data_IF_839222208018
#
_entry.id   IF_839222208018
#
_cell.length_a   1.000
_cell.length_b   1.000
_cell.length_c   1.000
_cell.angle_alpha   90.00
_cell.angle_beta   90.00
_cell.angle_gamma   90.00
#
_symmetry.space_group_name_H-M   'P 1'
#
loop_
_entity.id
_entity.type
_entity.pdbx_description
1 polymer ?
2 non-polymer ?
3 non-polymer ?
4 water ?
#
# COMPACT_ATOMS: atom_id res chain seq x y z
N UNK A 16 -5.43 15.47 20.24
CA UNK A 16 -4.43 15.47 19.12
C UNK A 16 -4.61 14.22 18.26
N UNK A 17 -5.76 14.07 17.54
CA UNK A 17 -5.96 12.94 16.63
C UNK A 17 -5.08 13.09 15.38
N UNK A 18 -3.92 12.42 15.39
CA UNK A 18 -2.72 12.76 14.59
C UNK A 18 -2.75 12.30 13.13
N UNK A 19 -3.55 11.29 12.77
CA UNK A 19 -3.59 10.70 11.42
C UNK A 19 -5.05 10.48 10.98
N UNK A 20 -5.86 11.53 10.97
CA UNK A 20 -7.32 11.39 10.87
C UNK A 20 -7.82 12.01 9.55
N UNK A 21 -7.14 12.98 8.91
CA UNK A 21 -7.67 13.47 7.60
C UNK A 21 -6.65 13.25 6.48
N UNK A 22 -7.15 13.18 5.26
CA UNK A 22 -6.35 13.04 4.02
C UNK A 22 -6.42 14.35 3.25
N UNK A 23 -5.24 14.86 2.90
CA UNK A 23 -5.08 16.05 2.06
C UNK A 23 -4.38 15.67 0.78
N UNK A 24 -4.58 16.44 -0.28
CA UNK A 24 -3.83 16.29 -1.52
C UNK A 24 -2.35 16.43 -1.16
N UNK A 25 -1.52 15.48 -1.59
CA UNK A 25 -0.07 15.50 -1.29
C UNK A 25 0.62 16.70 -1.95
N UNK A 26 0.10 17.18 -3.08
CA UNK A 26 0.74 18.26 -3.87
C UNK A 26 0.45 19.64 -3.29
N UNK A 27 -0.73 19.89 -2.72
CA UNK A 27 -1.16 21.28 -2.42
C UNK A 27 -1.86 21.42 -1.05
N UNK A 28 -2.19 20.32 -0.37
CA UNK A 28 -2.83 20.34 0.95
C UNK A 28 -4.33 20.52 0.95
N UNK A 29 -5.00 20.55 -0.20
CA UNK A 29 -6.49 20.56 -0.26
C UNK A 29 -7.05 19.43 0.61
N UNK A 30 -8.02 19.72 1.45
CA UNK A 30 -8.77 18.72 2.25
C UNK A 30 -9.55 17.78 1.31
N UNK A 31 -9.38 16.47 1.41
CA UNK A 31 -10.00 15.50 0.45
C UNK A 31 -10.90 14.53 1.20
N UNK A 32 -10.43 13.87 2.25
CA UNK A 32 -11.22 12.79 2.89
C UNK A 32 -10.75 12.57 4.33
N UNK A 33 -11.21 11.49 4.97
CA UNK A 33 -11.02 11.23 6.42
C UNK A 33 -10.85 9.73 6.58
N UNK A 34 -9.99 9.29 7.50
CA UNK A 34 -9.81 7.86 7.84
C UNK A 34 -11.19 7.27 8.19
N UNK A 35 -12.00 8.04 8.91
CA UNK A 35 -13.37 7.65 9.33
C UNK A 35 -14.21 7.26 8.11
N UNK A 36 -13.87 7.74 6.91
CA UNK A 36 -14.70 7.55 5.70
C UNK A 36 -14.21 6.37 4.83
N UNK A 37 -13.18 5.66 5.24
CA UNK A 37 -12.72 4.46 4.48
C UNK A 37 -13.91 3.49 4.35
N UNK A 38 -14.06 2.88 3.18
CA UNK A 38 -15.16 1.95 2.83
C UNK A 38 -14.55 0.61 2.40
N UNK A 39 -14.75 -0.49 3.17
CA UNK A 39 -14.39 -1.83 2.71
C UNK A 39 -15.33 -2.32 1.62
N UNK A 40 -14.96 -2.13 0.35
CA UNK A 40 -15.63 -2.65 -0.87
C UNK A 40 -15.13 -4.08 -1.09
N UNK A 41 -16.03 -5.06 -1.14
CA UNK A 41 -15.70 -6.50 -1.19
C UNK A 41 -14.74 -6.92 -0.07
N UNK A 42 -14.87 -6.33 1.12
CA UNK A 42 -14.15 -6.79 2.33
C UNK A 42 -12.84 -6.09 2.59
N UNK A 43 -12.43 -5.11 1.77
CA UNK A 43 -11.11 -4.44 1.96
C UNK A 43 -11.21 -3.02 1.39
N UNK A 44 -10.76 -2.02 2.13
CA UNK A 44 -10.71 -0.63 1.62
C UNK A 44 -9.61 -0.50 0.55
N UNK A 45 -8.61 -1.38 0.53
CA UNK A 45 -7.49 -1.33 -0.44
C UNK A 45 -7.70 -2.32 -1.59
N UNK A 46 -7.55 -1.82 -2.81
CA UNK A 46 -7.64 -2.58 -4.09
C UNK A 46 -6.43 -2.21 -4.95
N UNK A 47 -5.59 -3.17 -5.31
CA UNK A 47 -4.44 -2.90 -6.20
C UNK A 47 -4.87 -3.25 -7.62
N UNK A 48 -4.79 -2.28 -8.54
CA UNK A 48 -5.46 -2.38 -9.87
C UNK A 48 -4.54 -1.83 -10.94
N UNK A 49 -4.81 -2.17 -12.20
CA UNK A 49 -4.04 -1.73 -13.39
C UNK A 49 -5.01 -1.21 -14.45
N UNK A 50 -4.66 -0.11 -15.10
CA UNK A 50 -5.50 0.47 -16.19
C UNK A 50 -4.99 -0.10 -17.51
N UNK A 51 -5.66 0.21 -18.64
CA UNK A 51 -5.25 -0.28 -19.97
C UNK A 51 -3.84 0.17 -20.37
N UNK A 52 -3.34 1.24 -19.75
CA UNK A 52 -2.01 1.82 -20.02
C UNK A 52 -0.98 1.14 -19.12
N UNK A 53 -1.38 0.13 -18.34
CA UNK A 53 -0.52 -0.71 -17.51
C UNK A 53 -0.11 -0.03 -16.21
N UNK A 54 -0.69 1.11 -15.88
CA UNK A 54 -0.34 1.80 -14.62
C UNK A 54 -1.02 1.06 -13.47
N UNK A 55 -0.22 0.68 -12.47
CA UNK A 55 -0.67 0.13 -11.17
C UNK A 55 -1.12 1.26 -10.27
N UNK A 56 -2.21 1.06 -9.55
CA UNK A 56 -2.72 2.01 -8.53
C UNK A 56 -3.06 1.19 -7.30
N UNK A 57 -2.57 1.66 -6.15
CA UNK A 57 -3.08 1.21 -4.85
C UNK A 57 -4.27 2.11 -4.52
N UNK A 58 -5.49 1.61 -4.70
CA UNK A 58 -6.72 2.44 -4.55
C UNK A 58 -7.26 2.21 -3.14
N UNK A 59 -7.55 3.30 -2.43
CA UNK A 59 -8.32 3.24 -1.16
C UNK A 59 -9.75 3.69 -1.45
N UNK A 60 -10.71 2.88 -1.06
CA UNK A 60 -12.14 3.22 -1.24
C UNK A 60 -12.58 4.06 -0.04
N UNK A 61 -13.24 5.17 -0.36
CA UNK A 61 -13.87 6.08 0.62
C UNK A 61 -15.34 6.21 0.25
N UNK A 62 -16.20 6.22 1.27
CA UNK A 62 -17.64 6.54 1.10
C UNK A 62 -17.79 7.99 0.67
N UNK A 63 -16.90 8.85 1.14
CA UNK A 63 -17.06 10.32 0.99
C UNK A 63 -15.70 10.92 0.69
N UNK A 64 -15.69 12.00 -0.07
CA UNK A 64 -14.52 12.85 -0.33
C UNK A 64 -15.05 14.23 -0.69
N UNK A 65 -14.18 15.22 -0.60
CA UNK A 65 -14.52 16.62 -0.90
C UNK A 65 -13.30 17.24 -1.58
N UNK A 66 -13.41 18.47 -2.04
CA UNK A 66 -12.27 19.23 -2.58
C UNK A 66 -11.82 18.70 -3.93
N UNK A 67 -12.58 17.80 -4.54
CA UNK A 67 -12.26 17.22 -5.86
C UNK A 67 -12.99 17.99 -6.94
N UNK A 68 -12.58 17.76 -8.19
CA UNK A 68 -13.29 18.22 -9.39
C UNK A 68 -13.48 16.99 -10.28
N UNK A 69 -14.74 16.61 -10.52
CA UNK A 69 -15.09 15.38 -11.27
C UNK A 69 -15.21 15.75 -12.74
N UNK A 70 -14.45 15.10 -13.62
CA UNK A 70 -14.29 15.53 -15.04
C UNK A 70 -15.15 14.67 -15.95
N UNK A 71 -16.06 15.32 -16.68
CA UNK A 71 -16.86 14.69 -17.74
C UNK A 71 -18.01 13.87 -17.21
N UNK A 72 -18.47 12.89 -18.00
CA UNK A 72 -19.60 12.00 -17.70
C UNK A 72 -19.04 10.62 -17.38
N UNK A 73 -19.76 9.81 -16.59
CA UNK A 73 -19.31 8.48 -16.22
C UNK A 73 -19.16 7.54 -17.41
N UNK A 74 -18.24 6.60 -17.27
CA UNK A 74 -17.97 5.48 -18.22
C UNK A 74 -17.85 4.16 -17.45
N UNK A 75 -18.38 3.07 -17.98
CA UNK A 75 -18.21 1.73 -17.39
C UNK A 75 -16.99 1.02 -17.97
N UNK A 76 -16.35 1.58 -19.00
CA UNK A 76 -15.25 0.88 -19.74
C UNK A 76 -14.11 0.60 -18.75
N UNK A 77 -13.73 -0.68 -18.62
CA UNK A 77 -12.59 -1.14 -17.80
C UNK A 77 -12.80 -0.87 -16.31
N UNK A 78 -14.02 -0.66 -15.84
CA UNK A 78 -14.29 -0.43 -14.40
C UNK A 78 -13.73 -1.57 -13.55
N UNK A 79 -13.00 -1.22 -12.49
CA UNK A 79 -12.41 -2.19 -11.52
C UNK A 79 -13.47 -2.70 -10.57
N UNK A 80 -14.65 -2.10 -10.58
CA UNK A 80 -15.72 -2.34 -9.57
C UNK A 80 -17.00 -2.64 -10.32
N UNK A 81 -17.44 -3.91 -10.25
CA UNK A 81 -18.55 -4.43 -11.09
C UNK A 81 -19.80 -3.59 -10.81
N UNK A 82 -20.49 -3.12 -11.84
CA UNK A 82 -21.75 -2.39 -11.70
C UNK A 82 -21.55 -0.89 -11.56
N UNK A 83 -20.30 -0.39 -11.51
CA UNK A 83 -19.99 1.04 -11.30
C UNK A 83 -19.36 1.65 -12.54
N UNK A 84 -19.82 2.85 -12.85
CA UNK A 84 -19.26 3.76 -13.88
C UNK A 84 -18.34 4.76 -13.15
N UNK A 85 -17.27 5.17 -13.80
CA UNK A 85 -16.28 6.05 -13.14
C UNK A 85 -16.23 7.40 -13.83
N UNK A 86 -15.82 8.40 -13.05
CA UNK A 86 -15.40 9.74 -13.54
C UNK A 86 -14.05 10.05 -12.91
N UNK A 87 -13.14 10.60 -13.69
CA UNK A 87 -11.83 11.09 -13.20
C UNK A 87 -12.09 12.13 -12.10
N UNK A 88 -11.38 11.98 -10.99
CA UNK A 88 -11.43 12.90 -9.84
C UNK A 88 -10.07 13.60 -9.75
N UNK A 89 -10.05 14.90 -10.02
CA UNK A 89 -8.84 15.75 -9.85
C UNK A 89 -8.95 16.48 -8.53
N UNK A 90 -7.82 16.83 -7.94
CA UNK A 90 -7.78 17.81 -6.84
C UNK A 90 -8.43 19.07 -7.41
N UNK A 91 -9.47 19.60 -6.75
CA UNK A 91 -10.17 20.82 -7.22
C UNK A 91 -9.25 22.02 -7.12
N UNK A 92 -8.20 21.93 -6.31
CA UNK A 92 -7.26 23.06 -6.09
C UNK A 92 -6.15 23.01 -7.15
N UNK A 93 -5.36 21.93 -7.20
CA UNK A 93 -4.10 21.89 -8.01
C UNK A 93 -4.26 21.13 -9.32
N UNK A 94 -5.33 20.34 -9.47
CA UNK A 94 -5.61 19.56 -10.69
C UNK A 94 -4.85 18.23 -10.72
N UNK A 95 -4.13 17.88 -9.65
CA UNK A 95 -3.48 16.54 -9.52
C UNK A 95 -4.57 15.45 -9.67
N UNK A 96 -4.28 14.37 -10.39
CA UNK A 96 -5.24 13.24 -10.51
C UNK A 96 -5.21 12.42 -9.21
N UNK A 97 -6.29 12.41 -8.44
CA UNK A 97 -6.31 11.75 -7.10
C UNK A 97 -7.03 10.40 -7.18
N UNK A 98 -7.81 10.16 -8.23
CA UNK A 98 -8.51 8.90 -8.42
C UNK A 98 -9.81 9.06 -9.19
N UNK A 99 -10.87 8.39 -8.75
CA UNK A 99 -12.14 8.30 -9.52
C UNK A 99 -13.32 8.37 -8.56
N UNK A 100 -14.42 8.93 -9.07
CA UNK A 100 -15.74 8.83 -8.43
C UNK A 100 -16.48 7.72 -9.15
N UNK A 101 -17.11 6.85 -8.36
CA UNK A 101 -17.87 5.70 -8.91
C UNK A 101 -19.36 5.96 -8.62
N UNK A 102 -20.22 5.68 -9.61
CA UNK A 102 -21.68 5.86 -9.50
C UNK A 102 -22.37 4.77 -10.32
N UNK A 103 -23.70 4.70 -10.21
CA UNK A 103 -24.55 3.84 -11.06
C UNK A 103 -24.57 2.40 -10.56
N UNK A 104 -24.01 2.14 -9.39
CA UNK A 104 -23.89 0.78 -8.84
C UNK A 104 -24.92 0.57 -7.77
N UNK A 105 -24.65 -0.37 -6.84
CA UNK A 105 -25.62 -0.77 -5.80
C UNK A 105 -24.88 -1.02 -4.49
N UNK A 106 -25.38 -0.43 -3.40
CA UNK A 106 -24.97 -0.75 -2.01
C UNK A 106 -23.46 -0.64 -1.88
N UNK A 107 -22.88 0.58 -1.93
CA UNK A 107 -23.63 1.81 -2.19
C UNK A 107 -23.76 2.14 -3.67
N UNK A 108 -24.61 3.11 -4.00
CA UNK A 108 -24.76 3.61 -5.38
C UNK A 108 -23.44 4.26 -5.81
N UNK A 109 -22.75 4.94 -4.90
CA UNK A 109 -21.56 5.78 -5.22
C UNK A 109 -20.46 5.62 -4.17
N UNK A 110 -19.22 5.87 -4.54
CA UNK A 110 -18.06 5.95 -3.60
C UNK A 110 -16.89 6.53 -4.39
N UNK A 111 -15.78 6.81 -3.69
CA UNK A 111 -14.54 7.35 -4.31
C UNK A 111 -13.45 6.30 -4.17
N UNK A 112 -12.73 6.06 -5.27
CA UNK A 112 -11.49 5.26 -5.27
C UNK A 112 -10.32 6.22 -5.43
N UNK A 113 -9.58 6.43 -4.35
CA UNK A 113 -8.51 7.45 -4.36
C UNK A 113 -7.16 6.73 -4.32
N UNK A 114 -6.17 7.31 -4.98
CA UNK A 114 -4.80 6.73 -5.05
C UNK A 114 -4.05 7.08 -3.75
N UNK A 115 -3.76 6.08 -2.93
CA UNK A 115 -3.25 6.27 -1.56
C UNK A 115 -2.00 7.18 -1.54
N UNK A 116 -1.07 6.96 -2.46
CA UNK A 116 0.25 7.63 -2.44
C UNK A 116 0.12 9.05 -3.00
N UNK A 117 -1.09 9.49 -3.43
CA UNK A 117 -1.33 10.88 -3.88
C UNK A 117 -1.93 11.70 -2.74
N UNK A 118 -2.19 11.07 -1.59
CA UNK A 118 -2.79 11.71 -0.38
C UNK A 118 -1.75 11.80 0.72
N UNK A 119 -1.87 12.84 1.57
CA UNK A 119 -1.07 12.97 2.81
C UNK A 119 -2.02 12.87 4.01
N UNK A 120 -1.68 11.99 4.95
CA UNK A 120 -2.50 11.73 6.15
C UNK A 120 -1.95 12.56 7.31
N UNK A 121 -2.82 13.18 8.09
CA UNK A 121 -2.39 14.07 9.16
C UNK A 121 -3.52 14.46 10.08
N UNK A 122 -3.21 15.28 11.11
CA UNK A 122 -4.21 15.63 12.12
C UNK A 122 -5.40 16.43 11.60
N UNK A 123 -6.54 16.26 12.27
CA UNK A 123 -7.82 16.98 12.03
C UNK A 123 -7.69 18.47 12.32
N UNK B 19 20.91 -6.88 -0.27
CA UNK B 19 21.79 -6.22 0.74
C UNK B 19 22.02 -4.75 0.35
N UNK B 20 20.94 -3.97 0.31
CA UNK B 20 21.04 -2.51 0.15
C UNK B 20 20.84 -1.82 1.52
N UNK B 21 21.54 -0.72 1.68
CA UNK B 21 21.49 0.12 2.90
C UNK B 21 21.05 1.53 2.52
N UNK B 22 20.54 2.25 3.51
CA UNK B 22 20.15 3.67 3.40
C UNK B 22 21.18 4.50 4.18
N UNK B 23 21.76 5.47 3.49
CA UNK B 23 22.75 6.40 4.07
C UNK B 23 22.11 7.76 4.19
N UNK B 24 22.60 8.57 5.13
CA UNK B 24 22.24 10.00 5.18
C UNK B 24 22.60 10.58 3.81
N UNK B 25 21.69 11.31 3.18
CA UNK B 25 21.94 11.89 1.84
C UNK B 25 23.00 12.99 1.94
N UNK B 26 23.08 13.66 3.08
CA UNK B 26 23.97 14.84 3.30
C UNK B 26 25.41 14.39 3.56
N UNK B 27 25.65 13.32 4.32
CA UNK B 27 27.03 13.01 4.78
C UNK B 27 27.44 11.56 4.53
N UNK B 28 26.51 10.66 4.20
CA UNK B 28 26.83 9.28 3.81
C UNK B 28 26.86 8.33 5.00
N UNK B 29 26.58 8.78 6.20
CA UNK B 29 26.55 7.84 7.36
C UNK B 29 25.51 6.75 7.11
N UNK B 30 25.84 5.48 7.39
CA UNK B 30 24.86 4.36 7.37
C UNK B 30 23.77 4.59 8.43
N UNK B 31 22.51 4.54 8.01
CA UNK B 31 21.35 4.80 8.91
C UNK B 31 20.48 3.55 9.05
N UNK B 32 20.11 2.91 7.95
CA UNK B 32 19.24 1.71 8.04
C UNK B 32 19.47 0.80 6.83
N UNK B 33 18.65 -0.24 6.72
CA UNK B 33 18.87 -1.34 5.76
C UNK B 33 17.52 -1.66 5.12
N UNK B 34 17.52 -1.98 3.83
CA UNK B 34 16.29 -2.47 3.14
C UNK B 34 15.74 -3.66 3.92
N UNK B 35 16.60 -4.54 4.46
CA UNK B 35 16.16 -5.72 5.26
C UNK B 35 15.27 -5.28 6.43
N UNK B 36 15.39 -4.04 6.89
CA UNK B 36 14.68 -3.54 8.08
C UNK B 36 13.41 -2.78 7.74
N UNK B 37 13.01 -2.71 6.47
CA UNK B 37 11.72 -2.05 6.10
C UNK B 37 10.61 -2.74 6.88
N UNK B 38 9.69 -1.92 7.41
CA UNK B 38 8.60 -2.38 8.30
C UNK B 38 7.27 -1.89 7.72
N UNK B 39 6.40 -2.79 7.23
CA UNK B 39 5.08 -2.37 6.76
C UNK B 39 4.17 -2.12 7.96
N UNK B 40 4.09 -0.87 8.43
CA UNK B 40 3.18 -0.38 9.49
C UNK B 40 1.82 -0.08 8.87
N UNK B 41 0.76 -0.72 9.36
CA UNK B 41 -0.59 -0.62 8.76
C UNK B 41 -0.60 -1.05 7.30
N UNK B 42 0.23 -2.02 6.92
CA UNK B 42 0.22 -2.68 5.59
C UNK B 42 1.13 -2.03 4.56
N UNK B 43 1.91 -0.99 4.90
CA UNK B 43 2.74 -0.28 3.89
C UNK B 43 3.95 0.33 4.61
N UNK B 44 5.14 0.14 4.09
CA UNK B 44 6.35 0.79 4.67
C UNK B 44 6.33 2.30 4.35
N UNK B 45 5.61 2.74 3.31
CA UNK B 45 5.54 4.19 2.94
C UNK B 45 4.26 4.81 3.51
N UNK B 46 4.42 5.93 4.21
CA UNK B 46 3.34 6.78 4.75
C UNK B 46 3.60 8.20 4.26
N UNK B 47 2.70 8.77 3.47
CA UNK B 47 2.78 10.24 3.17
C UNK B 47 1.95 10.95 4.23
N UNK B 48 2.55 11.91 4.94
CA UNK B 48 1.95 12.51 6.16
C UNK B 48 2.14 14.02 6.11
N UNK B 49 1.39 14.74 6.93
CA UNK B 49 1.53 16.19 7.14
C UNK B 49 1.47 16.49 8.63
N UNK B 50 2.30 17.43 9.08
CA UNK B 50 2.38 17.81 10.50
C UNK B 50 1.42 18.97 10.75
N UNK B 51 1.25 19.41 12.03
CA UNK B 51 0.33 20.51 12.33
C UNK B 51 0.73 21.84 11.67
N UNK B 52 1.98 21.98 11.23
CA UNK B 52 2.48 23.17 10.52
C UNK B 52 2.17 23.04 9.03
N UNK B 53 1.57 21.93 8.61
CA UNK B 53 1.23 21.68 7.19
C UNK B 53 2.42 21.21 6.38
N UNK B 54 3.54 20.86 6.99
CA UNK B 54 4.70 20.34 6.23
C UNK B 54 4.42 18.87 5.85
N UNK B 55 4.63 18.53 4.58
CA UNK B 55 4.35 17.17 4.06
C UNK B 55 5.65 16.38 4.04
N UNK B 56 5.60 15.12 4.50
CA UNK B 56 6.75 14.20 4.50
C UNK B 56 6.32 12.87 3.92
N UNK B 57 7.17 12.30 3.11
CA UNK B 57 7.04 10.90 2.67
C UNK B 57 7.95 10.05 3.56
N UNK B 58 7.35 9.29 4.48
CA UNK B 58 8.09 8.54 5.53
C UNK B 58 8.16 7.07 5.14
N UNK B 59 9.34 6.46 5.27
CA UNK B 59 9.52 4.99 5.19
C UNK B 59 9.74 4.46 6.60
N UNK B 60 9.02 3.41 6.97
CA UNK B 60 9.15 2.78 8.30
C UNK B 60 10.22 1.70 8.23
N UNK B 61 11.11 1.76 9.23
CA UNK B 61 12.15 0.74 9.48
C UNK B 61 12.05 0.29 10.92
N UNK B 62 12.34 -0.98 11.17
CA UNK B 62 12.34 -1.59 12.53
C UNK B 62 13.46 -1.00 13.37
N UNK B 63 14.64 -0.81 12.77
CA UNK B 63 15.87 -0.42 13.45
C UNK B 63 16.56 0.65 12.59
N UNK B 64 17.47 1.37 13.21
CA UNK B 64 18.35 2.35 12.56
C UNK B 64 19.61 2.46 13.40
N UNK B 65 20.62 3.07 12.85
CA UNK B 65 21.84 3.41 13.58
C UNK B 65 22.31 4.77 13.11
N UNK B 66 23.24 5.35 13.88
CA UNK B 66 23.92 6.60 13.52
C UNK B 66 23.04 7.81 13.68
N UNK B 67 21.84 7.68 14.25
CA UNK B 67 20.97 8.85 14.52
C UNK B 67 21.25 9.40 15.92
N UNK B 68 20.72 10.59 16.19
CA UNK B 68 20.65 11.21 17.52
C UNK B 68 19.19 11.61 17.77
N UNK B 69 18.55 10.99 18.74
CA UNK B 69 17.12 11.23 19.09
C UNK B 69 17.07 12.37 20.10
N UNK B 70 16.28 13.40 19.80
CA UNK B 70 16.24 14.68 20.57
C UNK B 70 14.90 14.74 21.31
N UNK B 71 14.89 15.02 22.61
CA UNK B 71 13.67 15.41 23.34
C UNK B 71 13.04 14.26 24.08
N UNK B 72 12.10 14.55 24.97
CA UNK B 72 11.25 13.54 25.63
C UNK B 72 10.24 13.06 24.60
N UNK B 73 9.82 11.78 24.64
CA UNK B 73 8.81 11.30 23.71
C UNK B 73 7.46 12.00 23.94
N UNK B 74 6.72 12.23 22.86
CA UNK B 74 5.40 12.91 22.86
C UNK B 74 4.43 12.08 22.04
N UNK B 75 3.19 11.93 22.52
CA UNK B 75 2.10 11.26 21.75
C UNK B 75 1.36 12.24 20.86
N UNK B 76 1.56 13.54 21.08
CA UNK B 76 0.69 14.58 20.44
C UNK B 76 0.96 14.55 18.93
N UNK B 77 -0.11 14.41 18.16
CA UNK B 77 -0.09 14.43 16.67
C UNK B 77 0.68 13.23 16.10
N UNK B 78 0.87 12.16 16.86
CA UNK B 78 1.55 10.95 16.33
C UNK B 78 0.86 10.45 15.07
N UNK B 79 1.62 10.19 14.01
CA UNK B 79 1.09 9.59 12.75
C UNK B 79 0.76 8.10 12.95
N UNK B 80 1.18 7.50 14.07
CA UNK B 80 1.05 6.06 14.35
C UNK B 80 0.40 5.88 15.72
N UNK B 81 -0.85 5.43 15.72
CA UNK B 81 -1.69 5.35 16.94
C UNK B 81 -1.02 4.40 17.93
N UNK B 82 -0.91 4.81 19.19
CA UNK B 82 -0.32 4.02 20.28
C UNK B 82 1.17 4.20 20.40
N UNK B 83 1.78 5.11 19.60
CA UNK B 83 3.23 5.39 19.64
C UNK B 83 3.47 6.85 20.02
N UNK B 84 4.47 7.06 20.87
CA UNK B 84 5.09 8.36 21.16
C UNK B 84 6.30 8.57 20.24
N UNK B 85 6.61 9.81 19.86
CA UNK B 85 7.71 10.09 18.90
C UNK B 85 8.77 10.96 19.55
N UNK B 86 9.98 10.80 19.01
CA UNK B 86 11.15 11.69 19.23
C UNK B 86 11.75 12.07 17.88
N UNK B 87 12.22 13.30 17.72
CA UNK B 87 12.90 13.77 16.49
C UNK B 87 14.22 13.00 16.33
N UNK B 88 14.49 12.52 15.12
CA UNK B 88 15.73 11.80 14.77
C UNK B 88 16.59 12.67 13.85
N UNK B 89 17.79 13.05 14.32
CA UNK B 89 18.80 13.74 13.47
C UNK B 89 19.88 12.74 13.08
N UNK B 90 20.53 12.96 11.96
CA UNK B 90 21.81 12.25 11.66
C UNK B 90 22.77 12.61 12.81
N UNK B 91 23.36 11.62 13.50
CA UNK B 91 24.29 11.87 14.61
C UNK B 91 25.56 12.51 14.08
N UNK B 92 25.83 12.35 12.79
CA UNK B 92 27.12 12.74 12.18
C UNK B 92 27.02 14.19 11.68
N UNK B 93 25.98 14.53 10.90
CA UNK B 93 25.89 15.85 10.22
C UNK B 93 24.74 16.71 10.75
N UNK B 94 23.80 16.16 11.54
CA UNK B 94 22.68 16.93 12.11
C UNK B 94 21.46 17.07 11.21
N UNK B 95 21.50 16.52 9.99
CA UNK B 95 20.33 16.50 9.05
C UNK B 95 19.10 15.88 9.73
N UNK B 96 17.92 16.47 9.59
CA UNK B 96 16.66 15.89 10.15
C UNK B 96 16.21 14.72 9.27
N UNK B 97 16.34 13.49 9.76
CA UNK B 97 16.12 12.28 8.94
C UNK B 97 14.73 11.69 9.24
N UNK B 98 14.09 12.07 10.34
CA UNK B 98 12.71 11.61 10.65
C UNK B 98 12.47 11.52 12.15
N UNK B 99 11.84 10.42 12.59
CA UNK B 99 11.37 10.23 13.98
C UNK B 99 11.56 8.80 14.45
N UNK B 100 11.75 8.66 15.76
CA UNK B 100 11.72 7.35 16.45
C UNK B 100 10.41 7.24 17.19
N UNK B 101 9.79 6.08 17.12
CA UNK B 101 8.47 5.79 17.72
C UNK B 101 8.71 4.74 18.80
N UNK B 102 8.06 4.90 19.96
CA UNK B 102 8.20 3.97 21.11
C UNK B 102 6.87 3.90 21.85
N UNK B 103 6.77 2.97 22.81
CA UNK B 103 5.66 2.86 23.77
C UNK B 103 4.49 2.13 23.17
N UNK B 104 4.70 1.40 22.08
CA UNK B 104 3.63 0.68 21.39
C UNK B 104 3.71 -0.79 21.73
N UNK B 105 3.13 -1.61 20.87
CA UNK B 105 3.16 -3.08 20.93
C UNK B 105 3.32 -3.63 19.50
N UNK B 106 4.24 -4.58 19.31
CA UNK B 106 4.37 -5.37 18.06
C UNK B 106 4.46 -4.44 16.85
N UNK B 107 5.57 -3.69 16.66
CA UNK B 107 6.68 -3.66 17.62
C UNK B 107 6.51 -2.59 18.70
N UNK B 108 7.34 -2.66 19.74
CA UNK B 108 7.37 -1.60 20.77
C UNK B 108 7.91 -0.32 20.15
N UNK B 109 8.88 -0.43 19.23
CA UNK B 109 9.63 0.74 18.68
C UNK B 109 9.88 0.55 17.19
N UNK B 110 10.05 1.65 16.47
CA UNK B 110 10.43 1.66 15.04
C UNK B 110 10.75 3.09 14.65
N UNK B 111 11.30 3.26 13.46
CA UNK B 111 11.66 4.57 12.88
C UNK B 111 10.77 4.88 11.69
N UNK B 112 10.37 6.15 11.59
CA UNK B 112 9.80 6.76 10.39
C UNK B 112 10.82 7.72 9.82
N UNK B 113 11.47 7.34 8.73
CA UNK B 113 12.56 8.15 8.16
C UNK B 113 12.06 8.79 6.86
N UNK B 114 12.51 10.00 6.57
CA UNK B 114 12.16 10.79 5.38
C UNK B 114 12.94 10.22 4.18
N UNK B 115 12.24 9.57 3.27
CA UNK B 115 12.88 8.83 2.15
C UNK B 115 13.78 9.78 1.36
N UNK B 116 13.36 11.02 1.12
CA UNK B 116 14.10 12.00 0.29
C UNK B 116 15.41 12.42 0.94
N UNK B 117 15.58 12.17 2.23
CA UNK B 117 16.79 12.60 2.99
C UNK B 117 17.77 11.43 3.14
N UNK B 118 17.45 10.28 2.56
CA UNK B 118 18.28 9.05 2.57
C UNK B 118 18.77 8.77 1.14
N UNK B 119 19.91 8.11 0.99
CA UNK B 119 20.36 7.58 -0.32
C UNK B 119 20.53 6.08 -0.18
N UNK B 120 19.85 5.29 -1.03
CA UNK B 120 19.93 3.82 -1.05
C UNK B 120 21.08 3.36 -1.95
N UNK B 121 21.81 2.37 -1.50
CA UNK B 121 22.96 1.84 -2.24
C UNK B 121 23.46 0.53 -1.67
N UNK B 122 24.41 -0.12 -2.36
CA UNK B 122 24.96 -1.40 -1.88
C UNK B 122 25.67 -1.29 -0.52
N UNK B 123 25.49 -2.34 0.29
CA UNK B 123 26.12 -2.55 1.61
C UNK B 123 27.64 -2.65 1.49
N UNK C 18 -11.96 -4.77 -17.31
CA UNK C 18 -11.64 -4.16 -15.98
C UNK C 18 -10.86 -5.10 -15.07
N UNK C 19 -11.29 -6.36 -14.97
CA UNK C 19 -10.66 -7.38 -14.09
C UNK C 19 -10.60 -8.73 -14.81
N UNK C 20 -9.94 -8.80 -15.97
CA UNK C 20 -9.84 -10.07 -16.72
C UNK C 20 -8.41 -10.64 -16.68
N UNK C 21 -7.36 -9.88 -16.36
CA UNK C 21 -5.97 -10.42 -16.25
C UNK C 21 -5.47 -10.23 -14.81
N UNK C 22 -4.75 -11.21 -14.28
CA UNK C 22 -4.21 -11.18 -12.90
C UNK C 22 -2.70 -11.05 -12.99
N UNK C 23 -2.19 -10.03 -12.31
CA UNK C 23 -0.74 -9.67 -12.35
C UNK C 23 -0.19 -9.73 -10.93
N UNK C 24 1.10 -9.96 -10.79
CA UNK C 24 1.80 -9.75 -9.50
C UNK C 24 1.52 -8.31 -9.02
N UNK C 25 1.08 -8.15 -7.77
CA UNK C 25 0.78 -6.83 -7.15
C UNK C 25 2.06 -5.98 -7.07
N UNK C 26 3.21 -6.62 -6.88
CA UNK C 26 4.49 -5.92 -6.56
C UNK C 26 5.11 -5.38 -7.86
N UNK C 27 5.02 -6.10 -8.99
CA UNK C 27 5.84 -5.74 -10.18
C UNK C 27 5.03 -5.80 -11.50
N UNK C 28 3.82 -6.36 -11.49
CA UNK C 28 2.92 -6.34 -12.66
C UNK C 28 3.11 -7.52 -13.61
N UNK C 29 4.02 -8.46 -13.30
CA UNK C 29 4.19 -9.71 -14.08
C UNK C 29 2.83 -10.35 -14.36
N UNK C 30 2.57 -10.71 -15.62
CA UNK C 30 1.35 -11.45 -16.04
C UNK C 30 1.36 -12.85 -15.43
N UNK C 31 0.30 -13.24 -14.72
CA UNK C 31 0.28 -14.55 -14.02
C UNK C 31 -0.86 -15.43 -14.57
N UNK C 32 -2.08 -14.90 -14.63
CA UNK C 32 -3.21 -15.70 -15.13
C UNK C 32 -4.34 -14.81 -15.64
N UNK C 33 -5.47 -15.45 -15.95
CA UNK C 33 -6.62 -14.82 -16.64
C UNK C 33 -7.90 -15.35 -16.01
N UNK C 34 -8.93 -14.52 -15.90
CA UNK C 34 -10.29 -14.94 -15.50
C UNK C 34 -10.73 -16.15 -16.35
N UNK C 35 -10.40 -16.17 -17.63
CA UNK C 35 -10.62 -17.30 -18.59
C UNK C 35 -10.12 -18.61 -17.99
N UNK C 36 -9.09 -18.59 -17.13
CA UNK C 36 -8.42 -19.81 -16.61
C UNK C 36 -8.87 -20.16 -15.18
N UNK C 37 -9.87 -19.49 -14.63
CA UNK C 37 -10.37 -19.83 -13.27
C UNK C 37 -10.81 -21.30 -13.29
N UNK C 38 -10.51 -22.05 -12.23
CA UNK C 38 -10.50 -23.54 -12.27
C UNK C 38 -11.77 -24.06 -12.96
N UNK C 46 -12.18 -18.20 -3.16
CA UNK C 46 -12.40 -18.97 -1.91
C UNK C 46 -11.81 -18.22 -0.71
N UNK C 47 -12.53 -18.16 0.40
CA UNK C 47 -11.99 -17.67 1.69
C UNK C 47 -11.35 -18.86 2.42
N UNK C 48 -10.07 -18.74 2.76
CA UNK C 48 -9.33 -19.73 3.59
C UNK C 48 -8.50 -18.97 4.62
N UNK C 49 -8.08 -19.65 5.68
CA UNK C 49 -7.20 -19.11 6.75
C UNK C 49 -6.01 -20.06 6.93
N UNK C 50 -4.84 -19.46 7.08
CA UNK C 50 -3.55 -20.17 7.27
C UNK C 50 -3.49 -20.70 8.69
N UNK C 51 -2.43 -21.45 9.07
CA UNK C 51 -2.33 -22.01 10.42
C UNK C 51 -2.31 -20.95 11.54
N UNK C 52 -1.99 -19.69 11.21
CA UNK C 52 -2.02 -18.55 12.16
C UNK C 52 -3.44 -17.97 12.28
N UNK C 57 -8.57 -15.47 1.15
CA UNK C 57 -9.09 -15.25 -0.23
C UNK C 57 -8.06 -15.79 -1.23
N UNK C 58 -8.25 -17.01 -1.72
CA UNK C 58 -7.41 -17.68 -2.75
C UNK C 58 -8.23 -17.70 -4.05
N UNK C 59 -7.61 -17.33 -5.18
CA UNK C 59 -8.14 -17.57 -6.57
C UNK C 59 -7.53 -18.85 -7.13
N UNK C 60 -8.33 -19.83 -7.56
CA UNK C 60 -7.85 -21.11 -8.14
C UNK C 60 -7.92 -21.08 -9.67
N UNK C 61 -6.83 -21.45 -10.32
CA UNK C 61 -6.64 -21.37 -11.80
C UNK C 61 -6.17 -22.73 -12.31
N UNK C 62 -6.70 -23.15 -13.47
CA UNK C 62 -6.22 -24.33 -14.22
C UNK C 62 -4.81 -24.07 -14.75
N UNK C 63 -4.52 -22.83 -15.14
CA UNK C 63 -3.26 -22.48 -15.83
C UNK C 63 -2.69 -21.19 -15.23
N UNK C 64 -1.37 -21.04 -15.22
CA UNK C 64 -0.72 -19.76 -14.90
C UNK C 64 0.59 -19.68 -15.67
N UNK C 65 1.19 -18.51 -15.69
CA UNK C 65 2.50 -18.30 -16.30
C UNK C 65 3.28 -17.34 -15.42
N UNK C 66 4.58 -17.24 -15.69
CA UNK C 66 5.43 -16.17 -15.10
C UNK C 66 5.74 -16.46 -13.64
N UNK C 67 5.39 -17.65 -13.13
CA UNK C 67 5.73 -18.05 -11.74
C UNK C 67 7.06 -18.81 -11.74
N UNK C 68 7.58 -19.04 -10.54
CA UNK C 68 8.70 -19.98 -10.28
C UNK C 68 8.25 -20.88 -9.11
N UNK C 69 8.16 -22.19 -9.35
CA UNK C 69 7.70 -23.16 -8.33
C UNK C 69 8.93 -23.67 -7.57
N UNK C 70 8.91 -23.52 -6.24
CA UNK C 70 10.09 -23.76 -5.35
C UNK C 70 9.79 -25.01 -4.52
N UNK C 71 10.75 -25.92 -4.42
CA UNK C 71 10.78 -26.95 -3.37
C UNK C 71 10.03 -28.20 -3.77
N UNK C 72 9.83 -29.10 -2.80
CA UNK C 72 9.14 -30.39 -2.99
C UNK C 72 7.73 -30.28 -2.41
N UNK C 73 6.76 -31.03 -2.96
CA UNK C 73 5.37 -30.89 -2.52
C UNK C 73 5.18 -31.34 -1.07
N UNK C 74 4.20 -30.73 -0.40
CA UNK C 74 3.79 -31.03 0.99
C UNK C 74 2.25 -31.11 1.06
N UNK C 75 1.74 -32.09 1.80
CA UNK C 75 0.31 -32.22 2.11
C UNK C 75 -0.09 -31.42 3.34
N UNK C 76 0.88 -30.98 4.14
CA UNK C 76 0.62 -30.39 5.48
C UNK C 76 -0.22 -29.11 5.31
N UNK C 77 -1.36 -29.05 5.98
CA UNK C 77 -2.28 -27.89 6.02
C UNK C 77 -2.91 -27.62 4.65
N UNK C 78 -2.89 -28.54 3.69
CA UNK C 78 -3.52 -28.30 2.36
C UNK C 78 -4.98 -27.87 2.52
N UNK C 79 -5.40 -26.78 1.90
CA UNK C 79 -6.82 -26.34 1.91
C UNK C 79 -7.67 -27.22 1.00
N UNK C 80 -7.06 -28.08 0.18
CA UNK C 80 -7.74 -28.78 -0.94
C UNK C 80 -7.43 -30.28 -0.83
N UNK C 81 -8.44 -31.06 -0.44
CA UNK C 81 -8.29 -32.49 -0.07
C UNK C 81 -7.71 -33.25 -1.26
N UNK C 82 -6.67 -34.06 -1.02
CA UNK C 82 -6.01 -34.91 -2.02
C UNK C 82 -4.96 -34.17 -2.84
N UNK C 83 -4.64 -32.91 -2.49
CA UNK C 83 -3.63 -32.10 -3.20
C UNK C 83 -2.46 -31.74 -2.27
N UNK C 84 -1.25 -31.93 -2.78
CA UNK C 84 0.01 -31.45 -2.17
C UNK C 84 0.38 -30.12 -2.81
N UNK C 85 1.04 -29.22 -2.07
CA UNK C 85 1.34 -27.87 -2.58
C UNK C 85 2.84 -27.64 -2.68
N UNK C 86 3.22 -26.74 -3.59
CA UNK C 86 4.59 -26.19 -3.76
C UNK C 86 4.46 -24.67 -3.80
N UNK C 87 5.40 -23.96 -3.19
CA UNK C 87 5.43 -22.47 -3.19
C UNK C 87 5.52 -21.97 -4.64
N UNK C 88 4.71 -20.97 -4.97
CA UNK C 88 4.75 -20.26 -6.27
C UNK C 88 5.20 -18.83 -6.03
N UNK C 89 6.38 -18.45 -6.54
CA UNK C 89 6.88 -17.07 -6.52
C UNK C 89 6.65 -16.41 -7.88
N UNK C 90 6.53 -15.09 -7.89
CA UNK C 90 6.61 -14.28 -9.12
C UNK C 90 7.99 -14.55 -9.74
N UNK C 91 8.06 -14.98 -11.00
CA UNK C 91 9.35 -15.19 -11.69
C UNK C 91 10.12 -13.90 -11.88
N UNK C 92 9.43 -12.75 -11.82
CA UNK C 92 10.06 -11.44 -12.17
C UNK C 92 10.68 -10.80 -10.93
N UNK C 93 9.91 -10.69 -9.82
CA UNK C 93 10.34 -9.95 -8.60
C UNK C 93 10.54 -10.89 -7.41
N UNK C 94 10.10 -12.14 -7.46
CA UNK C 94 10.29 -13.11 -6.34
C UNK C 94 9.23 -13.02 -5.25
N UNK C 95 8.23 -12.15 -5.36
CA UNK C 95 7.08 -12.07 -4.41
C UNK C 95 6.37 -13.43 -4.31
N UNK C 96 6.00 -13.85 -3.10
CA UNK C 96 5.21 -15.10 -2.88
C UNK C 96 3.75 -14.88 -3.29
N UNK C 97 3.28 -15.51 -4.38
CA UNK C 97 1.92 -15.24 -4.91
C UNK C 97 0.94 -16.34 -4.49
N UNK C 98 1.43 -17.50 -4.10
CA UNK C 98 0.57 -18.63 -3.69
C UNK C 98 1.23 -19.97 -3.89
N UNK C 99 0.48 -20.95 -4.39
CA UNK C 99 0.93 -22.37 -4.44
C UNK C 99 0.49 -23.02 -5.75
N UNK C 100 1.27 -24.00 -6.16
CA UNK C 100 0.89 -24.98 -7.21
C UNK C 100 0.46 -26.24 -6.48
N UNK C 101 -0.64 -26.83 -6.91
CA UNK C 101 -1.24 -28.04 -6.29
C UNK C 101 -1.12 -29.17 -7.30
N UNK C 102 -0.79 -30.38 -6.83
CA UNK C 102 -0.72 -31.61 -7.65
C UNK C 102 -1.19 -32.81 -6.80
N UNK C 109 -3.85 -31.06 -11.28
CA UNK C 109 -2.99 -29.92 -10.87
C UNK C 109 -3.74 -28.60 -11.06
N UNK C 110 -3.39 -27.57 -10.29
CA UNK C 110 -3.94 -26.20 -10.42
C UNK C 110 -3.13 -25.27 -9.55
N UNK C 111 -3.39 -23.97 -9.68
CA UNK C 111 -2.68 -22.88 -8.97
C UNK C 111 -3.67 -22.20 -8.02
N UNK C 112 -3.29 -22.04 -6.77
CA UNK C 112 -4.06 -21.30 -5.76
C UNK C 112 -3.29 -20.05 -5.40
N UNK C 113 -3.74 -18.90 -5.89
CA UNK C 113 -2.98 -17.65 -5.71
C UNK C 113 -3.71 -16.76 -4.71
N UNK C 114 -2.94 -16.06 -3.88
CA UNK C 114 -3.45 -15.18 -2.80
C UNK C 114 -3.99 -13.88 -3.43
N UNK C 115 -5.29 -13.63 -3.34
CA UNK C 115 -5.94 -12.40 -3.87
C UNK C 115 -5.14 -11.14 -3.53
N UNK C 116 -4.69 -10.94 -2.29
CA UNK C 116 -4.08 -9.63 -1.91
C UNK C 116 -2.62 -9.57 -2.39
N UNK C 117 -2.10 -10.61 -3.02
CA UNK C 117 -0.75 -10.57 -3.64
C UNK C 117 -0.87 -10.32 -5.15
N UNK C 118 -2.09 -10.18 -5.68
CA UNK C 118 -2.38 -10.02 -7.12
C UNK C 118 -3.00 -8.64 -7.38
N UNK C 119 -2.89 -8.15 -8.61
CA UNK C 119 -3.52 -6.92 -9.09
C UNK C 119 -4.32 -7.26 -10.36
N UNK C 120 -5.54 -6.71 -10.44
CA UNK C 120 -6.52 -7.04 -11.51
C UNK C 120 -6.46 -5.94 -12.57
N UNK C 121 -6.55 -6.32 -13.84
CA UNK C 121 -6.61 -5.34 -14.93
C UNK C 121 -7.34 -5.89 -16.16
N UNK C 122 -7.52 -5.03 -17.19
CA UNK C 122 -8.08 -5.47 -18.47
C UNK C 122 -7.23 -6.51 -19.22
N UNK C 123 -7.86 -7.23 -20.16
CA UNK C 123 -7.21 -8.00 -21.25
C UNK C 123 -6.50 -7.04 -22.23
N UNK C 124 -5.76 -7.61 -23.19
CA UNK C 124 -5.45 -6.99 -24.52
C UNK C 124 -4.88 -5.59 -24.33
X LIG D 1 -3.94 19.30 -4.92
X LIG E 1 -6.78 6.12 -19.90
X LIG E 1 -7.84 5.60 -20.63
X LIG E 1 -8.78 4.77 -20.02
X LIG E 1 -6.63 5.83 -18.55
X LIG E 1 -7.57 5.01 -17.96
X LIG E 1 -8.63 4.48 -18.67
X LIG E 1 -8.83 3.88 -16.45
X LIG E 1 -10.56 1.46 -14.32
X LIG E 1 -7.13 0.73 -25.83
X LIG E 1 -6.90 4.80 -15.65
X LIG E 1 -9.47 3.63 -17.75
X LIG E 1 -7.67 4.57 -16.56
X LIG E 1 -9.37 3.45 -15.18
X LIG E 1 -10.62 4.22 -14.82
X LIG E 1 -11.16 3.69 -13.51
X LIG E 1 -11.40 2.22 -13.52
X LIG E 1 -9.60 1.95 -15.19
X LIG E 1 -10.32 4.77 -21.89
X LIG E 1 -9.57 4.11 -23.00
X LIG E 1 -9.01 1.23 -15.96
X LIG E 1 -5.73 0.46 -25.55
X LIG E 1 -5.60 -0.94 -25.00
X LIG E 1 -6.82 -1.65 -25.06
X LIG E 1 -7.34 -1.61 -26.39
X LIG E 1 -7.60 -0.21 -26.84
X LIG E 1 -7.39 2.14 -26.15
X LIG E 1 -8.15 2.84 -25.05
X LIG E 1 -8.50 2.16 -23.90
X LIG E 1 -9.19 2.79 -22.89
X LIG E 1 -8.51 4.17 -25.16
X LIG E 1 -9.21 4.80 -24.15
X LIG E 1 -9.87 4.21 -20.63
X LIG E 1 -12.21 1.69 -12.77
X LIG F 1 24.39 12.89 7.99
X LIG G 1 5.59 21.30 14.56
X LIG G 1 4.87 21.04 15.71
X LIG G 1 4.62 19.72 16.10
X LIG G 1 6.04 20.27 13.75
X LIG G 1 5.76 18.98 14.13
X LIG G 1 5.06 18.68 15.29
X LIG G 1 5.53 16.72 14.17
X LIG G 1 3.76 13.55 13.84
X LIG G 1 4.24 18.37 24.52
X LIG G 1 6.72 17.60 12.43
X LIG G 1 4.89 17.19 15.40
X LIG G 1 6.08 17.72 13.46
X LIG G 1 5.47 15.31 13.78
X LIG G 1 6.21 14.42 14.76
X LIG G 1 6.07 12.96 14.33
X LIG G 1 4.65 12.56 14.13
X LIG G 1 4.03 14.88 13.61
X LIG G 1 3.97 20.40 18.25
X LIG G 1 3.76 19.81 19.62
X LIG G 1 3.12 15.63 13.33
X LIG G 1 5.25 19.37 24.12
X LIG G 1 6.37 19.39 25.12
X LIG G 1 5.90 19.68 26.43
X LIG G 1 4.89 18.77 26.83
X LIG G 1 3.75 18.73 25.85
X LIG G 1 3.15 18.19 23.56
X LIG G 1 3.38 18.75 22.18
X LIG G 1 2.54 19.74 21.69
X LIG G 1 2.73 20.27 20.42
X LIG G 1 4.40 18.29 21.37
X LIG G 1 4.60 18.83 20.10
X LIG G 1 3.93 19.39 17.23
X LIG G 1 4.27 11.41 14.14
X LIG H 1 6.33 -9.72 -9.21
X LIG I 1 2.78 -20.22 7.37
X LIG I 1 3.66 -21.29 7.17
X LIG I 1 3.42 -22.18 6.15
X LIG I 1 1.67 -20.04 6.57
X LIG I 1 1.42 -20.96 5.57
X LIG I 1 2.29 -22.03 5.36
X LIG I 1 0.46 -22.22 3.95
X LIG I 1 -2.52 -24.23 3.07
X LIG I 1 7.21 -30.03 6.15
X LIG I 1 -0.50 -20.18 4.31
X LIG I 1 1.77 -22.84 4.20
X LIG I 1 0.35 -21.03 4.58
X LIG I 1 -0.55 -22.79 3.09
X LIG I 1 0.04 -23.77 2.09
X LIG I 1 -1.04 -24.17 1.10
X LIG I 1 -2.32 -24.59 1.75
X LIG I 1 -1.70 -23.44 3.84
X LIG I 1 3.73 -24.55 6.42
X LIG I 1 4.61 -25.71 6.04
X LIG I 1 -1.91 -23.30 5.03
X LIG I 1 8.03 -29.55 7.26
X LIG I 1 7.91 -30.51 8.41
X LIG I 1 8.23 -31.84 8.04
X LIG I 1 8.70 -31.88 6.70
X LIG I 1 7.69 -31.33 5.72
X LIG I 1 7.15 -29.06 5.05
X LIG I 1 6.27 -27.88 5.38
X LIG I 1 6.78 -26.59 5.46
X LIG I 1 5.97 -25.53 5.79
X LIG I 1 4.92 -28.06 5.64
X LIG I 1 4.10 -27.00 5.97
X LIG I 1 4.20 -23.30 5.89
X LIG I 1 -3.17 -25.21 1.15
#
# INVERSE_FOLDING_TARGET
>A
MPLDAGGQNSTQMVLAPGASIFRCRQCGQTISRRDWLLPMGGDHEHVVFNPAGMIFRVWCFSLAQGLRLIGAPSGEFSWFKGYDWTIALCGQCGSHLGWHYEGGSQPQTFFGLIKDRLAEGPAD
>B
MPLDAGGQNSTQMVLAPGASIFRCRQCGQTISRRDWLLPMGGDHEHVVFNPAGMIFRVWCFSLAQGLRLIGAPSGEFSWFKGYDWTIALCGQCGSHLGWHYEGGSQPQTFFGLIKDRLAEGPAD
>C
MPLDAGGQNSTQMVLAPGASIFRCRQCGQTISRRDWLLPMGGDHEHVVFNPAGMIFRVWCFSLAQGLRLIGAPSGEFSWFKGYDWTIALCGQCGSHLGWHYEGGSQPQTFFGLIKDRLAEGPAD
>D hetero
1 ZN ZN
>E hetero
1 8W7 C1 C2 C3 C4 C5 C6 N1 N2 N3 O1 C7 C8 C9 C10 C11 C12 C13 C14 C15 O2 C22 C23 O5 C24 C25 C21 C20 C19 C17 C18 C16 O4 O3
>F hetero
1 ZN ZN
>G hetero
1 8W7 C1 C2 C3 C4 C5 C6 N1 N2 N3 O1 C7 C8 C9 C10 C11 C12 C13 C14 C15 O2 C22 C23 O5 C24 C25 C21 C20 C19 C17 C18 C16 O4 O3
>H hetero
1 ZN ZN
>I hetero
1 8W7 C1 C2 C3 C4 C5 C6 N1 N2 N3 O1 C7 C8 C9 C10 C11 C12 C13 C14 C15 O2 C22 C23 O5 C24 C25 C21 C20 C19 C17 C18 C16 O4 O3
#
